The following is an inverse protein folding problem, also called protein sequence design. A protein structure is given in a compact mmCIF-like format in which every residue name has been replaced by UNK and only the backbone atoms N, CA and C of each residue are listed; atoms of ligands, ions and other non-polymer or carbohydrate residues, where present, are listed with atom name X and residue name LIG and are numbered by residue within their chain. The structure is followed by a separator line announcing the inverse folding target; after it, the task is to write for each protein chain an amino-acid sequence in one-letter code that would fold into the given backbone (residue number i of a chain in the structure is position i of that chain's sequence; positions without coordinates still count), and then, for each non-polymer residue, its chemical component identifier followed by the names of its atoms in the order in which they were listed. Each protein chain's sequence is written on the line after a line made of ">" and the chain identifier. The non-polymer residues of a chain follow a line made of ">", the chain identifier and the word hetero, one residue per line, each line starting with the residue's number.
data_IF_194646066332
#
_entry.id   IF_194646066332
#
_cell.length_a   1.000
_cell.length_b   1.000
_cell.length_c   1.000
_cell.angle_alpha   90.00
_cell.angle_beta   90.00
_cell.angle_gamma   90.00
#
_symmetry.space_group_name_H-M   'P 1'
#
loop_
_entity.id
_entity.type
_entity.pdbx_description
1 polymer ?
#
# COMPACT_ATOMS: atom_id res chain seq x y z
N UNK A 1 -9.84 -35.68 102.32
CA UNK A 1 -10.72 -35.07 102.95
C UNK A 1 -10.61 -33.55 101.43
N UNK A 2 -11.21 -33.55 100.40
CA UNK A 2 -11.19 -32.48 99.67
C UNK A 2 -10.53 -31.57 99.58
N UNK A 3 -10.73 -30.80 97.81
CA UNK A 3 -12.05 -30.73 96.87
C UNK A 3 -11.39 -30.17 95.41
N UNK A 4 -12.19 -30.79 94.61
CA UNK A 4 -11.62 -30.73 93.24
C UNK A 4 -12.05 -29.11 92.44
N UNK A 5 -11.27 -28.82 91.87
CA UNK A 5 -11.42 -27.50 91.64
C UNK A 5 -10.45 -27.59 89.91
N UNK A 6 -11.26 -27.86 89.02
CA UNK A 6 -11.41 -27.52 87.00
C UNK A 6 -11.04 -26.33 86.83
N UNK A 7 -10.05 -25.69 86.83
CA UNK A 7 -10.44 -24.26 86.10
C UNK A 7 -9.96 -24.06 84.40
N UNK A 8 -11.25 -23.71 83.43
CA UNK A 8 -10.54 -23.46 82.86
C UNK A 8 -9.82 -22.39 81.70
N UNK A 9 -8.90 -22.81 81.15
CA UNK A 9 -7.98 -21.46 80.92
C UNK A 9 -9.07 -21.21 79.79
N UNK A 10 -9.05 -19.99 79.67
CA UNK A 10 -10.14 -19.63 78.14
C UNK A 10 -8.12 -18.31 77.71
N UNK A 11 -8.15 -19.31 76.61
CA UNK A 11 -6.86 -18.55 76.20
C UNK A 11 -7.44 -16.92 75.50
N UNK A 12 -7.29 -15.80 76.06
CA UNK A 12 -6.99 -14.29 75.91
C UNK A 12 -5.93 -14.81 74.64
N UNK A 13 -5.85 -13.95 73.61
CA UNK A 13 -4.85 -14.02 72.57
C UNK A 13 -4.13 -12.57 73.05
N UNK A 14 -2.97 -12.68 73.48
CA UNK A 14 -2.29 -11.61 73.54
C UNK A 14 -1.97 -10.63 72.47
N UNK A 15 -2.18 -9.81 71.98
CA UNK A 15 -2.05 -9.36 70.99
C UNK A 15 -0.76 -8.14 71.59
N UNK A 16 0.27 -9.15 71.12
CA UNK A 16 1.52 -8.29 70.90
C UNK A 16 1.73 -7.03 70.12
N UNK A 17 1.62 -5.90 70.92
CA UNK A 17 1.88 -4.78 70.20
C UNK A 17 3.15 -4.16 70.43
N UNK A 18 3.42 -4.70 69.07
CA UNK A 18 5.45 -3.52 69.09
C UNK A 18 5.05 -2.12 69.58
N UNK A 19 5.76 -2.09 70.34
CA UNK A 19 5.82 -0.57 70.96
C UNK A 19 6.21 0.17 69.60
N UNK A 20 6.17 1.71 70.32
CA UNK A 20 6.72 3.00 69.27
C UNK A 20 7.95 3.06 69.20
N UNK A 21 8.93 2.88 67.97
CA UNK A 21 10.61 3.21 68.32
C UNK A 21 10.88 4.81 67.67
N UNK A 22 10.30 5.76 68.74
CA UNK A 22 10.47 7.39 68.63
C UNK A 22 12.06 7.46 68.84
N UNK A 23 12.36 8.62 67.98
CA UNK A 23 13.62 9.99 68.32
C UNK A 23 13.53 10.95 67.87
N UNK A 24 14.31 11.64 68.51
CA UNK A 24 14.24 13.74 68.28
C UNK A 24 14.32 13.40 66.52
N UNK A 25 14.57 12.92 65.71
CA UNK A 25 14.31 13.15 64.86
C UNK A 25 13.99 12.40 63.32
N UNK A 26 12.46 11.41 64.02
CA UNK A 26 11.58 10.68 63.40
C UNK A 26 10.69 9.91 64.59
N UNK A 27 9.33 9.49 63.96
CA UNK A 27 8.78 8.45 64.67
C UNK A 27 8.15 7.45 63.32
N UNK A 28 8.55 6.24 63.76
CA UNK A 28 7.47 5.25 62.53
C UNK A 28 6.62 4.97 63.73
N UNK A 29 5.17 5.55 63.07
CA UNK A 29 4.08 4.86 63.30
C UNK A 29 3.59 3.35 63.26
N UNK A 30 3.80 2.45 64.54
CA UNK A 30 3.67 0.85 63.95
C UNK A 30 2.39 0.59 63.58
N UNK A 31 2.27 0.12 62.32
CA UNK A 31 1.63 -0.46 61.68
C UNK A 31 0.31 -1.94 62.37
N UNK A 32 -0.73 -1.04 62.83
CA UNK A 32 -1.64 -2.02 63.20
C UNK A 32 -2.12 -3.13 62.00
N UNK A 33 -2.00 -4.56 62.07
CA UNK A 33 -2.17 -5.49 61.32
C UNK A 33 -3.56 -5.73 61.80
N UNK A 34 -4.39 -4.61 61.44
CA UNK A 34 -5.47 -5.21 61.73
C UNK A 34 -6.46 -5.88 60.12
N UNK A 35 -7.74 -6.08 60.85
CA UNK A 35 -8.57 -7.00 59.62
C UNK A 35 -9.35 -5.84 58.26
N UNK A 36 -8.76 -4.36 59.08
CA UNK A 36 -9.55 -3.38 58.24
C UNK A 36 -8.70 -3.05 57.33
N UNK A 37 -9.04 -2.94 55.96
CA UNK A 37 -8.05 -2.57 54.93
C UNK A 37 -7.53 -1.00 55.54
N UNK A 38 -6.00 -0.82 55.05
CA UNK A 38 -6.02 0.55 55.27
C UNK A 38 -6.13 1.61 53.97
N UNK A 39 -5.73 2.61 53.72
CA UNK A 39 -5.76 3.55 52.63
C UNK A 39 -4.15 3.58 52.37
N UNK A 40 -3.50 3.24 51.37
CA UNK A 40 -2.26 3.77 51.04
C UNK A 40 -2.38 4.82 49.81
N UNK A 41 -1.83 5.78 49.68
CA UNK A 41 -1.65 6.63 49.02
C UNK A 41 0.12 7.69 48.60
N UNK A 42 0.09 7.96 47.56
CA UNK A 42 1.39 8.65 47.45
C UNK A 42 0.92 9.92 46.36
N UNK A 43 1.81 10.88 45.79
CA UNK A 43 1.27 11.59 44.90
C UNK A 43 0.75 11.26 43.90
N UNK A 44 1.26 9.93 43.24
CA UNK A 44 0.38 9.67 41.92
C UNK A 44 -0.51 8.75 41.96
N UNK A 45 -0.97 8.31 43.09
CA UNK A 45 -2.53 7.34 43.41
C UNK A 45 -2.71 7.37 44.97
N UNK A 46 -3.76 6.62 44.80
CA UNK A 46 -4.23 6.24 46.20
C UNK A 46 -4.91 4.90 46.06
N UNK A 47 -5.11 3.99 46.89
CA UNK A 47 -5.77 2.23 46.97
C UNK A 47 -6.10 2.27 48.09
N UNK A 48 -7.27 1.53 48.24
CA UNK A 48 -7.76 0.96 49.73
C UNK A 48 -7.91 -0.70 49.32
N UNK A 49 -7.27 -1.54 50.67
CA UNK A 49 -7.06 -2.68 50.38
C UNK A 49 -7.17 -3.46 51.96
N UNK A 50 -7.99 -4.71 51.79
CA UNK A 50 -7.98 -5.34 53.07
C UNK A 50 -7.08 -6.94 53.05
N UNK A 51 -6.93 -7.15 53.75
CA UNK A 51 -5.85 -8.54 53.90
C UNK A 51 -6.83 -9.60 53.20
N UNK A 52 -6.14 -10.43 52.36
CA UNK A 52 -7.05 -11.58 51.22
C UNK A 52 -7.65 -10.55 50.62
N UNK A 53 -8.31 -9.58 50.11
CA UNK A 53 -8.62 -9.12 48.80
C UNK A 53 -7.25 -8.18 48.16
N UNK A 54 -7.38 -8.27 46.48
CA UNK A 54 -6.92 -7.33 45.82
C UNK A 54 -7.11 -5.81 45.67
N UNK A 55 -6.29 -4.78 46.21
CA UNK A 55 -7.44 -3.51 45.73
C UNK A 55 -7.99 -3.23 45.17
N UNK A 56 -7.98 -2.03 44.96
CA UNK A 56 -9.04 -0.84 43.73
C UNK A 56 -7.78 0.10 43.62
N UNK A 57 -8.05 1.07 42.61
CA UNK A 57 -7.30 1.90 42.43
C UNK A 57 -8.67 3.05 42.59
N UNK A 58 -8.64 4.00 44.01
CA UNK A 58 -9.44 5.09 44.15
C UNK A 58 -9.29 6.32 43.15
N UNK A 59 -8.41 6.45 42.80
CA UNK A 59 -8.11 8.24 42.02
C UNK A 59 -6.31 7.80 41.23
N UNK A 60 -6.95 8.23 40.28
CA UNK A 60 -5.50 8.58 39.37
C UNK A 60 -5.70 9.64 38.28
N UNK A 61 -4.75 10.94 38.54
CA UNK A 61 -4.58 12.02 37.98
C UNK A 61 -4.45 12.16 36.23
N UNK A 62 -2.95 11.56 35.87
CA UNK A 62 -3.03 11.15 34.49
C UNK A 62 -1.51 10.21 34.35
N UNK A 63 -2.13 9.33 33.81
CA UNK A 63 -2.70 8.83 32.60
C UNK A 63 -4.01 8.12 33.19
N UNK A 64 -5.01 8.13 32.89
CA UNK A 64 -5.78 7.33 33.42
C UNK A 64 -5.77 5.69 33.96
N UNK A 65 -6.01 4.97 35.24
CA UNK A 65 -5.36 3.76 35.29
C UNK A 65 -6.16 3.14 35.76
N UNK A 66 -6.37 1.78 35.36
CA UNK A 66 -7.53 0.60 35.76
C UNK A 66 -6.91 -0.38 36.26
N UNK A 67 -6.72 -1.07 37.61
CA UNK A 67 -6.47 -2.06 38.09
C UNK A 67 -7.55 -3.41 37.87
N UNK A 68 -7.11 -4.11 37.66
CA UNK A 68 -8.06 -5.59 37.37
C UNK A 68 -7.08 -6.42 37.95
N UNK A 69 -8.01 -6.76 39.22
CA UNK A 69 -7.47 -8.07 40.05
C UNK A 69 -8.31 -9.48 39.91
N UNK A 70 -7.76 -10.26 40.47
CA UNK A 70 -8.32 -11.81 40.12
C UNK A 70 -8.46 -12.38 38.71
N UNK A 71 -8.29 -13.93 38.88
CA UNK A 71 -8.19 -14.48 37.51
C UNK A 71 -9.15 -14.21 36.61
N UNK A 72 -10.30 -13.68 36.61
CA UNK A 72 -11.31 -13.19 35.93
C UNK A 72 -11.29 -11.68 35.32
N UNK A 73 -10.63 -11.19 36.02
CA UNK A 73 -10.31 -9.54 35.43
C UNK A 73 -9.49 -9.43 34.58
N UNK A 74 -8.54 -10.70 34.33
CA UNK A 74 -7.55 -10.61 33.36
C UNK A 74 -7.76 -11.39 31.92
N UNK A 75 -8.96 -11.80 32.17
CA UNK A 75 -9.71 -12.09 30.35
C UNK A 75 -10.09 -11.38 29.74
N UNK A 76 -9.30 -10.71 29.15
CA UNK A 76 -10.00 -9.38 28.14
C UNK A 76 -10.13 -10.97 26.79
N UNK A 77 -11.66 -10.04 26.67
CA UNK A 77 -12.10 -11.03 25.37
C UNK A 77 -11.81 -9.66 24.17
N UNK A 78 -10.93 -10.23 23.06
CA UNK A 78 -10.98 -9.31 21.48
C UNK A 78 -12.47 -8.95 21.07
N UNK A 79 -12.66 -7.91 21.22
CA UNK A 79 -13.99 -7.63 20.66
C UNK A 79 -13.73 -7.23 18.70
N UNK A 80 -12.53 -6.20 18.27
CA UNK A 80 -12.16 -6.02 17.11
C UNK A 80 -10.12 -5.83 17.20
N UNK A 81 -9.69 -6.28 16.03
CA UNK A 81 -9.05 -6.29 15.31
C UNK A 81 -8.58 -5.21 14.75
N UNK A 82 -8.23 -3.74 15.09
CA UNK A 82 -7.54 -2.69 14.20
C UNK A 82 -6.42 -2.59 13.52
N UNK A 83 -6.46 -2.87 12.51
CA UNK A 83 -5.20 -3.05 11.06
C UNK A 83 -4.47 -1.81 10.86
N UNK A 84 -3.62 -1.21 10.93
CA UNK A 84 -3.29 0.19 10.26
C UNK A 84 -2.28 -0.02 9.37
N UNK A 85 -1.91 0.86 8.53
CA UNK A 85 -0.54 1.20 7.90
C UNK A 85 -0.22 2.55 7.42
N UNK A 86 0.77 3.34 7.43
CA UNK A 86 1.43 4.44 6.92
C UNK A 86 2.42 4.80 6.08
N UNK A 87 2.69 5.01 5.21
CA UNK A 87 1.48 5.32 4.23
C UNK A 87 0.57 3.84 3.40
N UNK A 88 -0.62 4.06 3.19
CA UNK A 88 -1.47 3.34 2.67
C UNK A 88 -1.37 3.09 0.87
N UNK A 89 -0.52 4.00 0.48
CA UNK A 89 -0.29 3.97 -0.97
C UNK A 89 0.75 3.31 -0.73
N UNK A 90 1.64 2.88 -1.57
CA UNK A 90 3.14 2.04 -1.79
C UNK A 90 2.85 1.95 -3.06
N UNK A 91 4.45 2.47 -3.38
CA UNK A 91 4.79 2.39 -4.84
C UNK A 91 4.98 0.48 -5.07
N UNK A 92 5.46 -0.13 -6.60
CA UNK A 92 6.15 -1.34 -6.36
C UNK A 92 7.34 -1.74 -5.37
N UNK A 93 7.80 -2.75 -5.27
CA UNK A 93 8.63 -3.06 -4.71
C UNK A 93 8.74 -2.47 -3.07
N UNK A 94 8.13 -1.21 -2.95
CA UNK A 94 8.47 -0.94 -1.59
C UNK A 94 7.46 -1.12 -0.69
N UNK A 95 7.92 -0.91 0.61
CA UNK A 95 7.47 -1.80 1.83
C UNK A 95 6.85 -0.86 2.85
N UNK A 96 5.87 -0.65 3.40
CA UNK A 96 5.57 -0.19 4.57
C UNK A 96 5.41 -1.45 6.01
N UNK A 97 5.25 -0.74 6.88
CA UNK A 97 5.32 -1.83 8.38
C UNK A 97 3.52 -1.62 8.65
N UNK A 98 3.40 -2.61 9.08
CA UNK A 98 1.64 -2.85 9.72
C UNK A 98 2.15 -2.81 11.06
N UNK A 99 1.11 -2.53 11.28
CA UNK A 99 0.63 -2.37 13.04
C UNK A 99 -0.78 -2.86 13.50
N UNK A 100 -0.62 -3.56 14.32
CA UNK A 100 -2.34 -3.82 14.99
C UNK A 100 -2.42 -3.40 16.26
N UNK A 101 -3.60 -3.17 16.70
CA UNK A 101 -4.02 -3.13 17.87
C UNK A 101 -5.84 -4.02 18.40
N UNK A 102 -5.42 -4.57 19.27
CA UNK A 102 -6.72 -5.58 19.57
C UNK A 102 -7.88 -3.88 20.59
N UNK A 103 -8.97 -3.83 20.00
CA UNK A 103 -9.89 -3.52 20.88
C UNK A 103 -11.02 -3.70 21.81
N UNK A 104 -10.51 -4.13 23.20
CA UNK A 104 -11.17 -5.09 24.02
C UNK A 104 -12.32 -4.88 24.19
N UNK A 105 -13.31 -5.52 24.96
CA UNK A 105 -14.63 -5.59 25.37
C UNK A 105 -14.73 -4.31 26.34
N UNK A 106 -13.86 -4.14 27.36
CA UNK A 106 -14.04 -2.88 28.03
C UNK A 106 -13.80 -1.26 26.99
N UNK A 107 -13.50 -1.63 25.72
CA UNK A 107 -12.72 -0.46 24.86
C UNK A 107 -11.33 -0.05 25.52
N UNK A 108 -10.83 -0.73 26.43
CA UNK A 108 -9.11 -0.78 25.94
C UNK A 108 -8.71 -1.18 24.56
N UNK A 109 -7.29 0.07 24.47
CA UNK A 109 -6.53 -0.63 22.99
C UNK A 109 -5.36 -1.15 23.65
N UNK A 110 -5.19 -2.90 23.41
CA UNK A 110 -4.21 -3.28 23.17
C UNK A 110 -2.88 -3.03 21.72
N UNK A 111 -2.02 -2.54 22.06
CA UNK A 111 -1.08 -2.61 21.02
C UNK A 111 -0.22 -3.97 21.08
N UNK A 112 -0.59 -4.92 19.92
CA UNK A 112 0.48 -6.58 19.25
C UNK A 112 1.31 -6.05 18.74
N UNK A 113 2.08 -6.67 19.08
CA UNK A 113 3.19 -6.74 18.71
C UNK A 113 2.85 -7.90 17.06
N UNK A 114 3.53 -7.44 15.89
CA UNK A 114 3.44 -7.80 14.83
C UNK A 114 3.92 -9.21 14.67
N UNK A 115 4.88 -9.77 15.11
CA UNK A 115 5.14 -11.20 15.66
C UNK A 115 4.55 -12.40 16.73
N UNK A 116 3.16 -11.06 16.95
CA UNK A 116 2.11 -12.23 17.64
C UNK A 116 1.05 -12.56 16.88
N UNK A 117 1.11 -11.66 15.57
CA UNK A 117 -0.35 -12.04 14.27
C UNK A 117 0.18 -12.60 13.12
N UNK A 118 -0.72 -14.10 12.79
CA UNK A 118 -0.57 -14.31 11.42
C UNK A 118 -0.90 -13.11 10.60
N UNK A 119 -0.09 -12.83 9.75
CA UNK A 119 -0.71 -11.51 8.70
C UNK A 119 -0.70 -12.61 7.36
N UNK A 120 -2.19 -12.28 6.37
CA UNK A 120 -2.33 -13.24 5.17
C UNK A 120 -2.89 -12.00 4.24
N UNK A 121 -1.91 -12.17 2.72
CA UNK A 121 -3.05 -11.50 1.79
C UNK A 121 -4.35 -11.82 1.48
N UNK A 122 -5.03 -11.39 1.79
CA UNK A 122 -6.20 -12.25 0.89
C UNK A 122 -6.57 -11.93 -0.51
N UNK A 123 -6.27 -10.95 -1.10
CA UNK A 123 -6.23 -10.56 -2.38
C UNK A 123 -4.93 -9.35 -2.57
N UNK A 124 -5.26 -9.23 -4.05
CA UNK A 124 -4.15 -7.77 -4.52
C UNK A 124 -3.34 -8.40 -4.63
N UNK A 125 -2.30 -7.49 -4.56
CA UNK A 125 -0.58 -7.44 -5.74
C UNK A 125 0.31 -6.98 -4.22
N UNK A 126 -0.21 -7.75 -3.58
CA UNK A 126 1.77 -7.69 -1.97
C UNK A 126 2.30 -8.54 -3.01
N UNK A 127 3.10 -8.89 -2.41
CA UNK A 127 4.39 -9.67 -3.11
C UNK A 127 4.66 -11.02 -1.91
N UNK A 128 4.84 -9.93 -0.66
CA UNK A 128 5.10 -10.80 0.36
C UNK A 128 4.34 -9.72 1.85
N UNK A 129 4.02 -10.31 3.05
CA UNK A 129 4.00 -10.37 4.68
C UNK A 129 4.66 -10.76 4.99
N UNK A 130 5.66 -10.15 5.93
CA UNK A 130 7.07 -10.53 7.09
C UNK A 130 6.42 -11.02 8.02
N UNK A 131 6.43 -11.73 8.36
CA UNK A 131 6.38 -12.34 9.83
C UNK A 131 6.13 -10.73 11.21
N UNK A 132 7.01 -10.21 10.81
CA UNK A 132 7.57 -8.81 11.70
C UNK A 132 6.23 -8.11 11.01
N UNK A 133 5.22 -8.29 10.39
CA UNK A 133 4.19 -7.43 9.64
C UNK A 133 4.78 -5.91 8.61
N UNK A 134 6.15 -6.31 7.73
CA UNK A 134 6.13 -5.77 6.89
C UNK A 134 5.82 -6.17 5.36
N UNK A 135 4.70 -5.54 5.23
CA UNK A 135 4.03 -6.06 3.92
C UNK A 135 4.92 -4.71 2.60
N UNK A 136 5.26 -6.23 1.55
CA UNK A 136 5.66 -5.47 0.35
C UNK A 136 5.10 -5.35 -1.25
N UNK A 137 5.28 -4.51 -1.55
CA UNK A 137 4.06 -4.38 -2.84
C UNK A 137 4.54 -5.56 -3.71
N UNK A 138 3.95 -5.78 -4.63
CA UNK A 138 4.96 -6.91 -5.99
C UNK A 138 4.59 -5.56 -7.24
N UNK A 139 5.47 -5.48 -7.94
CA UNK A 139 4.91 -5.13 -9.51
C UNK A 139 3.80 -4.98 -10.38
N UNK A 140 3.23 -3.96 -11.10
CA UNK A 140 1.73 -4.29 -10.99
C UNK A 140 1.76 -2.94 -12.22
N UNK A 141 0.76 -3.41 -13.36
CA UNK A 141 0.57 -2.72 -14.60
C UNK A 141 -0.45 -1.66 -15.02
N UNK A 142 -0.85 -1.81 -13.29
CA UNK A 142 -2.20 -0.86 -12.85
C UNK A 142 -2.11 -0.42 -11.40
N UNK A 143 -2.88 0.86 -10.87
CA UNK A 143 -2.95 0.78 -9.82
C UNK A 143 -4.04 0.02 -9.46
N UNK A 144 -3.73 -0.75 -7.87
CA UNK A 144 -4.47 -1.73 -7.46
C UNK A 144 -4.32 -1.90 -6.05
N UNK A 145 -5.77 -2.58 -5.60
CA UNK A 145 -5.82 -2.51 -4.32
C UNK A 145 -5.68 -4.04 -3.62
N UNK A 146 -4.53 -4.03 -2.58
CA UNK A 146 -4.69 -5.11 -1.80
C UNK A 146 -5.12 -5.05 -0.71
N UNK A 147 -5.40 -6.32 -0.27
CA UNK A 147 -6.49 -6.62 0.81
C UNK A 147 -5.33 -7.62 1.90
N UNK A 148 -4.94 -7.33 3.06
CA UNK A 148 -4.73 -7.91 4.41
C UNK A 148 -4.97 -8.27 5.15
N UNK A 149 -4.74 -9.25 5.93
CA UNK A 149 -5.72 -9.71 6.71
C UNK A 149 -4.50 -10.32 8.09
N UNK A 150 -5.03 -9.66 9.43
CA UNK A 150 -4.23 -10.38 10.64
C UNK A 150 -4.96 -10.94 11.31
N UNK A 151 -4.76 -12.33 12.06
CA UNK A 151 -5.37 -13.06 12.46
C UNK A 151 -4.66 -13.25 14.11
N UNK A 152 -5.54 -12.76 15.10
CA UNK A 152 -4.91 -13.23 16.46
C UNK A 152 -6.50 -13.39 17.24
N UNK A 153 -6.08 -14.89 17.97
CA UNK A 153 -7.01 -15.26 19.31
C UNK A 153 -8.10 -15.47 18.35
N UNK A 154 -8.58 -15.75 17.67
CA UNK A 154 -10.07 -16.52 16.84
C UNK A 154 -10.57 -15.07 16.42
N UNK A 155 -10.13 -14.02 16.54
CA UNK A 155 -10.40 -12.75 15.98
C UNK A 155 -9.24 -12.41 14.94
N UNK A 156 -10.38 -11.40 13.76
CA UNK A 156 -9.53 -11.24 12.41
C UNK A 156 -9.64 -9.63 12.59
N UNK A 157 -8.22 -8.73 11.71
CA UNK A 157 -8.84 -7.58 10.98
C UNK A 157 -8.53 -7.31 9.71
N UNK A 158 -8.93 -6.77 8.71
CA UNK A 158 -8.61 -6.58 7.42
C UNK A 158 -8.39 -5.09 7.63
N UNK A 159 -6.73 -4.75 6.35
CA UNK A 159 -6.85 -3.69 6.04
C UNK A 159 -6.74 -3.62 4.67
N UNK A 160 -7.26 -2.04 3.97
CA UNK A 160 -7.14 -2.65 2.70
C UNK A 160 -6.25 -1.11 2.39
N UNK A 161 -4.67 -1.73 1.30
CA UNK A 161 -3.99 -0.36 0.79
C UNK A 161 -4.01 -0.84 -0.97
N UNK A 162 -3.34 0.44 -1.30
CA UNK A 162 -3.35 0.70 -2.70
C UNK A 162 -1.87 0.43 -3.41
N UNK A 163 -1.63 -0.40 -3.93
CA UNK A 163 -0.41 -0.82 -4.95
C UNK A 163 -0.25 -0.02 -5.91
N UNK A 164 0.58 1.20 -6.30
CA UNK A 164 0.58 1.99 -7.61
C UNK A 164 1.50 1.54 -8.04
N UNK A 165 1.13 1.92 -9.52
CA UNK A 165 1.89 1.57 -10.66
C UNK A 165 3.05 2.88 -11.18
N UNK A 166 3.85 2.28 -10.85
CA UNK A 166 5.24 3.96 -10.28
C UNK A 166 6.25 3.63 -11.40
N UNK A 167 5.98 2.67 -11.99
CA UNK A 167 7.04 2.29 -13.55
C UNK A 167 6.11 1.86 -14.14
N UNK A 168 5.97 2.12 -15.32
CA UNK A 168 4.79 1.57 -16.41
C UNK A 168 5.46 0.56 -17.50
N UNK A 169 6.88 0.00 -17.13
CA UNK A 169 7.54 -0.65 -17.80
C UNK A 169 8.48 -1.71 -17.19
N UNK A 170 7.85 -2.20 -15.66
CA UNK A 170 8.50 -3.57 -14.75
C UNK A 170 7.62 -4.22 -14.79
N UNK A 171 6.56 -5.07 -15.34
CA UNK A 171 5.62 -6.12 -14.67
C UNK A 171 6.00 -7.42 -15.40
N UNK A 172 6.39 -8.19 -15.03
CA UNK A 172 6.91 -9.72 -14.76
C UNK A 172 7.55 -9.92 -16.28
N UNK A 173 7.18 -10.02 -17.56
CA UNK A 173 7.81 -10.50 -18.53
C UNK A 173 7.97 -9.53 -19.47
N UNK A 174 7.06 -8.63 -18.92
CA UNK A 174 6.79 -7.25 -20.07
C UNK A 174 8.00 -6.21 -19.71
N UNK A 175 8.40 -6.54 -18.08
CA UNK A 175 9.17 -5.57 -17.99
C UNK A 175 10.67 -4.77 -18.70
N UNK A 176 10.73 -3.50 -18.90
CA UNK A 176 12.02 -2.71 -19.31
C UNK A 176 11.98 -3.64 -20.82
N UNK A 177 10.98 -3.58 -21.47
CA UNK A 177 10.95 -3.93 -23.27
C UNK A 177 10.60 -2.23 -23.90
N UNK A 178 10.33 -1.34 -23.39
CA UNK A 178 10.22 0.20 -23.64
C UNK A 178 8.73 -0.24 -24.16
N UNK A 179 7.91 -1.32 -24.26
CA UNK A 179 6.47 -0.77 -24.23
C UNK A 179 6.03 -0.56 -22.50
N UNK A 180 4.60 0.32 -22.48
CA UNK A 180 3.96 0.20 -21.28
C UNK A 180 3.29 -1.05 -21.41
N UNK A 181 3.28 -1.78 -19.71
CA UNK A 181 2.95 -2.71 -18.72
C UNK A 181 1.00 -3.25 -19.30
N UNK A 182 0.46 -1.41 -19.00
CA UNK A 182 -0.77 -1.80 -19.25
C UNK A 182 -1.01 -1.86 -20.50
N UNK A 183 -0.47 -1.42 -21.42
CA UNK A 183 -1.11 -1.53 -22.77
C UNK A 183 -0.72 -2.97 -23.51
N UNK A 184 0.16 -3.70 -23.13
CA UNK A 184 0.52 -5.22 -23.24
C UNK A 184 -0.18 -5.67 -22.77
N UNK A 185 -0.77 -5.16 -21.26
CA UNK A 185 -2.17 -6.31 -20.93
C UNK A 185 -3.27 -6.25 -21.15
N UNK A 186 -3.74 -4.82 -21.63
CA UNK A 186 -4.73 -4.80 -22.49
C UNK A 186 -4.93 -5.43 -23.69
N UNK A 187 -4.06 -5.46 -24.27
CA UNK A 187 -4.05 -5.98 -25.77
C UNK A 187 -4.00 -7.70 -25.35
N UNK A 188 -2.95 -8.17 -24.80
CA UNK A 188 -2.77 -9.83 -24.42
C UNK A 188 -2.65 -10.30 -24.00
N UNK A 189 -3.33 -9.51 -22.61
CA UNK A 189 -3.26 -9.93 -21.44
C UNK A 189 -1.86 -10.28 -20.80
N UNK A 190 -1.93 -10.90 -19.27
CA UNK A 190 -0.48 -10.68 -18.96
C UNK A 190 0.54 -12.07 -19.88
N UNK A 191 2.05 -12.18 -19.63
CA UNK A 191 3.24 -13.39 -19.85
C UNK A 191 2.29 -13.24 -21.54
N UNK A 192 2.04 -12.88 -22.06
CA UNK A 192 2.08 -13.21 -23.47
C UNK A 192 3.18 -12.57 -24.38
N UNK A 193 4.14 -13.51 -25.02
CA UNK A 193 4.86 -13.63 -25.58
C UNK A 193 4.79 -12.36 -26.99
N UNK A 194 2.87 -12.52 -27.61
CA UNK A 194 3.34 -11.77 -28.78
C UNK A 194 3.18 -10.35 -28.22
N UNK A 195 3.01 -9.97 -27.03
CA UNK A 195 2.91 -8.77 -27.19
C UNK A 195 4.61 -7.65 -26.84
N UNK A 196 5.34 -8.37 -27.23
CA UNK A 196 7.02 -8.13 -27.23
C UNK A 196 6.81 -6.59 -28.39
N UNK A 197 7.58 -5.95 -28.03
CA UNK A 197 7.67 -4.79 -29.06
C UNK A 197 8.02 -5.04 -30.98
N UNK A 198 8.56 -5.85 -30.58
CA UNK A 198 9.58 -6.77 -32.03
C UNK A 198 8.57 -7.31 -32.62
N UNK A 199 7.46 -7.63 -32.14
CA UNK A 199 6.67 -8.57 -32.54
C UNK A 199 5.35 -7.98 -33.48
N UNK A 200 5.05 -8.49 -34.38
CA UNK A 200 4.23 -8.36 -35.53
C UNK A 200 3.47 -9.81 -36.01
N UNK A 201 2.16 -9.81 -35.28
CA UNK A 201 1.57 -11.17 -35.00
C UNK A 201 0.68 -11.30 -36.65
N UNK A 202 0.53 -10.52 -36.92
CA UNK A 202 -0.12 -10.63 -38.99
C UNK A 202 0.64 -10.01 -39.74
N UNK A 203 1.79 -10.35 -39.73
CA UNK A 203 2.88 -9.74 -40.76
C UNK A 203 2.64 -8.54 -41.22
N UNK A 204 1.75 -7.70 -40.82
CA UNK A 204 1.31 -6.17 -41.37
C UNK A 204 2.50 -5.35 -41.84
N UNK A 205 4.22 -5.61 -41.61
CA UNK A 205 5.19 -4.88 -41.61
C UNK A 205 4.98 -3.59 -40.42
N UNK A 206 4.22 -3.79 -39.31
CA UNK A 206 4.02 -2.91 -38.34
C UNK A 206 4.27 -3.65 -37.05
N UNK A 207 5.24 -3.81 -35.96
CA UNK A 207 5.40 -4.32 -35.11
C UNK A 207 4.63 -3.11 -33.94
N UNK A 208 4.04 -4.01 -32.82
CA UNK A 208 3.60 -3.76 -31.85
C UNK A 208 4.03 -2.27 -31.28
N UNK A 209 5.56 -1.88 -31.46
CA UNK A 209 6.24 -0.83 -31.08
C UNK A 209 5.85 0.72 -31.53
N UNK A 210 5.65 0.26 -33.23
CA UNK A 210 5.26 1.00 -34.21
C UNK A 210 3.42 1.15 -33.63
N UNK A 211 2.75 0.05 -33.37
CA UNK A 211 1.51 0.32 -33.04
C UNK A 211 1.48 0.85 -32.10
N UNK A 212 1.69 0.89 -30.94
CA UNK A 212 1.41 1.86 -29.65
C UNK A 212 1.94 3.12 -29.76
N UNK A 213 2.96 3.59 -29.98
CA UNK A 213 3.48 4.94 -31.15
C UNK A 213 2.48 5.44 -31.87
N UNK A 214 1.81 5.00 -33.04
CA UNK A 214 0.94 5.08 -33.88
C UNK A 214 -0.44 4.89 -33.63
N UNK A 215 -1.09 3.99 -32.14
CA UNK A 215 -1.94 4.53 -31.62
C UNK A 215 -3.30 3.49 -31.89
N UNK A 216 -2.82 2.32 -32.91
CA UNK A 216 -3.41 0.88 -33.43
C UNK A 216 -3.58 -0.02 -32.61
N UNK A 217 -4.55 -0.86 -33.07
CA UNK A 217 -4.81 -1.82 -32.10
C UNK A 217 -4.00 -3.17 -32.65
N UNK A 218 -3.29 -3.81 -31.85
CA UNK A 218 -2.34 -4.56 -32.63
C UNK A 218 -3.03 -5.96 -32.56
N UNK A 219 -4.41 -6.11 -32.17
CA UNK A 219 -4.75 -7.69 -32.21
C UNK A 219 -5.74 -7.75 -33.48
N UNK A 220 -5.62 -6.17 -34.37
CA UNK A 220 -6.39 -6.29 -35.28
C UNK A 220 -5.77 -6.02 -36.66
N UNK A 221 -5.94 -7.26 -37.72
CA UNK A 221 -4.89 -6.90 -38.87
C UNK A 221 -5.22 -5.73 -39.91
N UNK A 222 -6.37 -5.23 -39.57
CA UNK A 222 -6.72 -3.99 -40.34
C UNK A 222 -6.85 -2.64 -39.07
N UNK A 223 -5.98 -2.69 -38.37
CA UNK A 223 -5.72 -1.74 -37.58
C UNK A 223 -4.29 -0.98 -38.37
N UNK A 224 -4.22 -0.77 -39.51
CA UNK A 224 -2.90 -0.26 -39.90
C UNK A 224 -3.13 1.54 -39.89
N UNK A 225 -1.43 2.15 -40.21
CA UNK A 225 -1.05 2.91 -40.23
C UNK A 225 -1.03 3.06 -41.90
N UNK A 226 -1.76 3.84 -42.85
CA UNK A 226 -1.25 3.95 -44.19
C UNK A 226 -1.04 5.28 -44.65
N UNK A 227 0.49 5.54 -45.10
CA UNK A 227 0.63 6.67 -46.20
C UNK A 227 0.36 6.55 -47.69
N UNK A 228 0.12 7.68 -47.95
CA UNK A 228 -0.22 7.36 -49.67
C UNK A 228 0.37 8.80 -50.33
N UNK A 229 1.26 8.43 -51.48
CA UNK A 229 1.59 9.82 -52.07
C UNK A 229 0.90 9.77 -53.52
N UNK A 230 0.43 11.20 -53.54
CA UNK A 230 -0.94 11.26 -54.74
C UNK A 230 0.00 13.06 -55.31
N UNK A 231 -0.55 12.85 -57.24
CA UNK A 231 0.28 14.07 -56.90
C UNK A 231 -0.62 15.35 -57.12
N UNK A 232 -0.03 16.66 -57.13
CA UNK A 232 -1.06 17.50 -57.32
C UNK A 232 -0.79 18.53 -58.14
N UNK A 233 -1.03 19.53 -57.84
CA UNK A 233 -0.73 20.71 -59.00
C UNK A 233 1.16 21.03 -59.37
N UNK A 234 1.24 21.49 -60.72
CA UNK A 234 2.35 21.10 -60.49
C UNK A 234 3.43 21.64 -59.63
N UNK A 235 4.64 21.30 -59.59
CA UNK A 235 5.44 21.44 -58.65
C UNK A 235 5.21 21.20 -57.06
N UNK A 236 3.92 20.24 -56.93
CA UNK A 236 3.83 19.90 -55.60
C UNK A 236 3.55 18.48 -55.57
N UNK A 237 3.07 17.75 -54.33
CA UNK A 237 2.40 16.17 -54.29
C UNK A 237 2.27 16.13 -52.86
N UNK A 238 0.90 15.46 -52.48
CA UNK A 238 0.18 15.63 -51.76
C UNK A 238 0.32 14.15 -51.16
N UNK A 239 0.93 14.43 -49.75
CA UNK A 239 1.02 13.27 -48.75
C UNK A 239 -0.12 12.89 -47.96
N UNK A 240 -0.82 11.86 -47.64
CA UNK A 240 -2.30 11.50 -47.34
C UNK A 240 -1.93 10.45 -45.91
N UNK A 241 -2.23 10.29 -44.77
CA UNK A 241 -2.25 9.23 -43.84
C UNK A 241 -3.32 9.41 -42.60
N UNK A 242 -3.09 8.08 -42.69
CA UNK A 242 -4.46 7.75 -41.61
C UNK A 242 -3.80 6.45 -40.78
N UNK A 243 -4.52 6.15 -39.50
CA UNK A 243 -5.64 7.01 -38.83
C UNK A 243 -4.15 7.56 -37.93
N UNK A 244 -4.68 9.10 -37.71
CA UNK A 244 -4.02 10.02 -36.96
C UNK A 244 -5.01 10.71 -35.36
N UNK A 245 -4.11 10.16 -34.95
CA UNK A 245 -4.82 10.80 -32.97
C UNK A 245 -4.60 12.20 -32.69
N UNK A 246 -5.10 12.80 -31.99
CA UNK A 246 -5.07 13.98 -31.47
C UNK A 246 -4.11 13.86 -30.54
N UNK A 247 -3.64 13.05 -29.75
CA UNK A 247 -2.92 12.89 -28.60
C UNK A 247 -1.58 12.56 -29.32
N UNK A 248 -1.17 12.57 -30.52
CA UNK A 248 0.25 12.49 -31.79
C UNK A 248 0.52 13.39 -32.62
N UNK A 249 2.09 13.35 -32.56
CA UNK A 249 2.56 14.25 -32.91
C UNK A 249 2.87 14.15 -34.49
N UNK A 250 2.69 14.59 -35.32
CA UNK A 250 2.73 13.61 -37.26
C UNK A 250 3.77 15.01 -37.70
N UNK A 251 5.56 14.44 -38.15
CA UNK A 251 6.20 15.12 -38.41
C UNK A 251 6.46 14.59 -39.97
N UNK A 252 6.10 15.36 -41.10
CA UNK A 252 6.83 15.17 -42.34
C UNK A 252 7.70 15.58 -42.64
N UNK A 253 9.19 14.12 -43.03
CA UNK A 253 10.25 14.60 -43.27
C UNK A 253 10.41 14.05 -44.71
N UNK A 254 11.74 14.55 -45.03
CA UNK A 254 11.75 14.45 -46.41
C UNK A 254 13.36 14.34 -47.00
N UNK A 255 13.51 13.79 -48.03
CA UNK A 255 15.15 13.72 -48.47
C UNK A 255 14.93 13.89 -50.20
N UNK A 256 16.15 14.05 -50.89
CA UNK A 256 16.34 14.31 -52.04
C UNK A 256 16.82 13.58 -52.63
N UNK A 257 17.68 12.21 -51.38
CA UNK A 257 18.84 10.87 -51.59
C UNK A 257 18.49 10.13 -50.26
N UNK A 258 18.39 9.41 -51.06
CA UNK A 258 17.90 7.87 -49.76
C UNK A 258 19.23 7.58 -49.02
N UNK A 259 19.96 7.97 -49.72
CA UNK A 259 21.84 7.88 -48.87
C UNK A 259 21.85 9.30 -47.90
N UNK A 260 21.09 10.28 -47.97
CA UNK A 260 21.04 11.42 -47.12
C UNK A 260 19.90 11.34 -45.81
N UNK A 261 20.45 12.13 -44.65
CA UNK A 261 19.20 11.67 -43.83
C UNK A 261 18.11 12.39 -44.12
N UNK A 262 16.85 12.46 -43.62
CA UNK A 262 15.53 13.01 -43.49
C UNK A 262 15.73 14.08 -42.84
N UNK A 263 14.79 15.38 -43.26
CA UNK A 263 14.75 16.46 -42.95
C UNK A 263 13.31 16.95 -42.67
N UNK A 264 13.02 17.53 -41.70
CA UNK A 264 11.44 18.13 -41.86
C UNK A 264 11.04 19.08 -43.15
N UNK A 265 9.89 18.97 -43.45
CA UNK A 265 9.23 19.63 -44.60
C UNK A 265 8.87 20.67 -43.88
N UNK A 266 9.45 21.92 -44.31
CA UNK A 266 9.23 23.29 -44.26
C UNK A 266 8.11 23.93 -44.43
N UNK A 267 8.16 23.89 -46.01
CA UNK A 267 7.59 24.23 -47.19
C UNK A 267 6.08 23.71 -47.24
N UNK A 268 5.36 23.94 -46.50
CA UNK A 268 3.88 22.94 -47.19
C UNK A 268 2.66 23.57 -46.42
N UNK A 269 1.50 23.32 -46.94
CA UNK A 269 0.02 23.56 -46.23
C UNK A 269 -0.40 21.75 -45.25
N UNK A 270 -1.02 21.89 -44.79
CA UNK A 270 -1.98 20.81 -44.33
C UNK A 270 -3.35 20.80 -43.58
N UNK A 271 -3.88 20.07 -43.78
CA UNK A 271 -5.25 19.84 -43.42
C UNK A 271 -6.09 18.28 -43.05
N UNK A 272 -6.65 18.31 -41.96
CA UNK A 272 -6.93 17.46 -41.46
C UNK A 272 -8.46 17.01 -41.25
N UNK A 273 -9.39 15.70 -41.96
CA UNK A 273 -10.53 15.46 -42.40
C UNK A 273 -10.29 13.91 -41.37
N UNK A 274 -10.99 14.28 -40.05
CA UNK A 274 -11.16 13.27 -39.26
C UNK A 274 -10.13 12.86 -38.59
N UNK A 275 -9.60 11.41 -38.87
CA UNK A 275 -8.63 10.74 -38.82
C UNK A 275 -7.44 10.55 -40.04
N UNK A 276 -8.15 11.33 -40.90
CA UNK A 276 -6.72 11.61 -42.30
C UNK A 276 -6.17 12.92 -42.21
N UNK A 277 -4.87 13.09 -42.48
CA UNK A 277 -4.46 14.39 -42.50
C UNK A 277 -3.75 14.32 -43.63
N UNK A 278 -3.84 15.06 -44.91
CA UNK A 278 -3.26 15.58 -45.56
C UNK A 278 -2.10 16.66 -45.67
N UNK A 279 -1.20 16.44 -46.39
CA UNK A 279 0.10 17.32 -45.90
C UNK A 279 0.28 17.43 -47.88
N UNK A 280 0.25 18.87 -48.21
CA UNK A 280 0.74 19.46 -49.70
C UNK A 280 2.01 19.85 -49.54
N UNK A 281 2.92 19.31 -49.64
CA UNK A 281 4.16 19.65 -50.33
C UNK A 281 4.42 20.37 -51.18
N UNK A 282 4.49 22.05 -51.19
CA UNK A 282 4.42 23.18 -52.04
C UNK A 282 5.48 23.20 -53.20
N UNK A 283 6.71 22.76 -52.97
CA UNK A 283 8.10 22.88 -53.38
C UNK A 283 8.28 21.84 -53.99
N UNK A 284 7.61 20.57 -54.33
CA UNK A 284 8.29 19.34 -55.01
C UNK A 284 8.69 19.61 -55.67
N UNK A 285 9.76 20.25 -56.31
CA UNK A 285 10.63 20.72 -58.04
C UNK A 285 11.40 19.84 -58.34
N UNK A 286 11.95 18.96 -56.87
CA UNK A 286 13.19 18.35 -56.98
C UNK A 286 12.77 17.01 -58.10
N UNK A 287 13.85 16.54 -59.02
CA UNK A 287 13.49 15.37 -59.86
C UNK A 287 13.50 14.14 -58.92
N UNK A 288 13.80 13.97 -57.84
CA UNK A 288 13.63 13.04 -56.79
C UNK A 288 13.76 13.35 -55.07
N UNK A 289 12.46 13.06 -54.54
CA UNK A 289 11.54 13.04 -52.90
C UNK A 289 10.99 12.21 -52.85
N UNK A 290 11.58 11.88 -51.46
CA UNK A 290 11.32 10.51 -50.70
C UNK A 290 10.59 11.79 -49.42
N UNK A 291 9.50 10.86 -49.03
CA UNK A 291 8.66 11.51 -47.71
C UNK A 291 8.90 9.97 -47.10
N UNK A 292 8.83 10.56 -45.36
CA UNK A 292 8.38 9.69 -44.38
C UNK A 292 7.44 10.32 -43.68
N UNK A 293 6.37 9.71 -42.76
CA UNK A 293 5.86 10.67 -41.39
C UNK A 293 6.10 10.24 -40.23
N UNK A 294 6.87 10.88 -39.69
CA UNK A 294 7.86 10.77 -38.17
C UNK A 294 6.48 10.86 -37.10
N UNK A 295 5.91 9.82 -36.46
CA UNK A 295 4.90 9.62 -35.38
C UNK A 295 5.50 9.77 -33.79
N UNK A 296 4.86 10.50 -33.17
CA UNK A 296 5.98 11.08 -31.77
C UNK A 296 5.01 10.82 -30.49
N UNK A 297 5.21 9.78 -29.45
CA UNK A 297 3.94 10.44 -28.28
C UNK A 297 4.79 12.25 -28.00
N UNK A 298 3.96 13.25 -27.20
CA UNK A 298 4.06 14.09 -26.90
C UNK A 298 4.79 14.37 -25.71
#
# INVERSE_FOLDING_TARGET
>A
MKFLFALLATAVPFLAVAGSRDSAKYSIAAEAVDAGGTKSSSANYSMDSSIGLVGGIALAVAPAQTMKAGYVGQLYEINFLQVTVSPTNLNENAASQLAVNALLDDATVLALFPTNVSWSIVSGPLGSISINGLATAAEVYQNSTATIRADYRQTFGTLNLTVLDSNPDNFGTYGGDSLPDWWQVQYFGPNNPNAAPGVDVFGTGQNNRFKYIAGLNPTNSASLFVLKLANAPAGQKQITFTPRFPDRIYTVHFTTNLKSGYTPLTTLTQSDLGQTRTVTDTNATQAAKFYRVNIALP
#
